data_IF_251355091549
#
_entry.id   IF_251355091549
#
_cell.length_a   1.000
_cell.length_b   1.000
_cell.length_c   1.000
_cell.angle_alpha   90.00
_cell.angle_beta   90.00
_cell.angle_gamma   90.00
#
_symmetry.space_group_name_H-M   'P 1'
#
loop_
_entity.id
_entity.type
_entity.pdbx_description
1 polymer ?
#
# COMPACT_ATOMS: atom_id res chain seq x y z
N UNK A 1 -13.49 -20.34 25.13
CA UNK A 1 -12.82 -19.19 24.73
C UNK A 1 -13.98 -17.97 23.94
N UNK A 2 -13.89 -16.84 24.13
CA UNK A 2 -14.98 -16.08 24.16
C UNK A 2 -15.07 -15.78 22.49
N UNK A 3 -16.18 -15.38 21.47
CA UNK A 3 -16.07 -15.14 20.21
C UNK A 3 -15.12 -14.46 19.75
N UNK A 4 -14.70 -13.34 20.75
CA UNK A 4 -14.72 -12.19 20.04
C UNK A 4 -13.00 -12.68 20.21
N UNK A 5 -12.10 -13.31 21.07
CA UNK A 5 -10.67 -13.64 21.00
C UNK A 5 -10.60 -14.41 19.93
N UNK A 6 -11.53 -15.46 19.19
CA UNK A 6 -11.67 -16.60 18.08
C UNK A 6 -11.21 -15.68 16.68
N UNK A 7 -12.71 -14.65 16.86
CA UNK A 7 -12.98 -13.77 15.77
C UNK A 7 -11.09 -12.79 15.27
N UNK A 8 -10.51 -12.25 16.39
CA UNK A 8 -9.56 -11.88 16.51
C UNK A 8 -8.34 -12.44 15.82
N UNK A 9 -8.29 -13.73 16.43
CA UNK A 9 -6.94 -14.57 16.03
C UNK A 9 -7.07 -14.61 14.54
N UNK A 10 -8.60 -14.88 13.89
CA UNK A 10 -8.81 -15.25 12.59
C UNK A 10 -8.92 -14.07 11.50
N UNK A 11 -8.64 -12.48 12.24
CA UNK A 11 -8.01 -11.48 11.43
C UNK A 11 -6.20 -11.04 11.66
N UNK A 12 -5.97 -11.99 12.47
CA UNK A 12 -4.47 -11.34 12.78
C UNK A 12 -3.83 -12.34 12.14
N UNK A 13 -4.32 -13.53 11.74
CA UNK A 13 -3.39 -14.64 10.16
C UNK A 13 -2.16 -15.22 10.99
N UNK A 14 -1.78 -16.23 10.58
CA UNK A 14 -1.07 -17.22 10.95
C UNK A 14 -1.36 -18.35 11.39
N UNK A 15 -0.87 -19.57 11.94
CA UNK A 15 -1.15 -20.81 12.17
C UNK A 15 -2.21 -20.76 13.69
N UNK A 16 -2.43 -19.80 14.46
CA UNK A 16 -3.69 -19.53 15.49
C UNK A 16 -4.39 -19.71 14.78
N UNK A 17 -4.68 -18.39 13.50
CA UNK A 17 -5.72 -18.09 12.49
C UNK A 17 -6.69 -19.08 11.88
N UNK A 18 -5.74 -20.05 11.60
CA UNK A 18 -6.45 -21.05 10.95
C UNK A 18 -6.62 -22.51 11.93
N UNK A 19 -6.06 -22.57 13.26
CA UNK A 19 -6.52 -23.19 13.84
C UNK A 19 -7.55 -22.73 14.69
N UNK A 20 -7.87 -21.30 15.19
CA UNK A 20 -9.27 -20.61 15.19
C UNK A 20 -9.97 -20.75 14.20
N UNK A 21 -10.19 -21.04 13.03
CA UNK A 21 -10.97 -21.21 12.10
C UNK A 21 -11.55 -22.93 11.99
N UNK A 22 -10.74 -23.85 12.24
CA UNK A 22 -11.22 -25.01 12.65
C UNK A 22 -11.90 -25.42 13.41
N UNK A 23 -11.59 -24.92 14.72
CA UNK A 23 -12.40 -24.29 15.97
C UNK A 23 -11.82 -25.85 17.09
N UNK A 24 -12.72 -25.84 18.06
CA UNK A 24 -12.02 -26.25 19.11
C UNK A 24 -11.78 -27.82 19.13
N UNK A 25 -12.39 -28.15 18.22
CA UNK A 25 -12.74 -30.16 17.97
C UNK A 25 -11.26 -30.10 16.93
N UNK A 26 -10.96 -29.57 16.30
CA UNK A 26 -9.49 -29.58 15.76
C UNK A 26 -8.28 -28.94 15.81
N UNK A 27 -8.59 -28.21 16.76
CA UNK A 27 -7.19 -27.52 17.44
C UNK A 27 -6.95 -28.16 18.49
N UNK A 28 -7.28 -29.40 19.11
CA UNK A 28 -6.88 -30.07 20.36
C UNK A 28 -5.95 -31.10 19.78
N UNK A 29 -5.70 -31.41 18.52
CA UNK A 29 -5.35 -32.55 17.65
C UNK A 29 -4.01 -31.97 16.60
N UNK A 30 -3.89 -30.78 16.08
CA UNK A 30 -3.33 -30.30 15.13
C UNK A 30 -2.21 -29.69 15.62
N UNK A 31 -1.17 -29.94 15.48
CA UNK A 31 -0.12 -29.35 15.46
C UNK A 31 0.52 -28.53 14.44
N UNK A 32 1.34 -27.18 14.08
CA UNK A 32 1.35 -26.55 13.25
C UNK A 32 2.21 -27.04 12.02
N UNK A 33 2.84 -28.50 12.11
CA UNK A 33 3.26 -29.35 11.07
C UNK A 33 1.94 -29.44 10.26
N UNK A 34 0.61 -30.27 10.46
CA UNK A 34 -0.12 -30.76 10.17
C UNK A 34 -0.83 -29.80 9.17
N UNK A 35 -0.89 -28.54 9.42
CA UNK A 35 -1.44 -27.67 8.93
C UNK A 35 -1.13 -26.98 7.27
N UNK A 36 -2.05 -27.21 6.66
CA UNK A 36 -1.11 -26.98 4.91
C UNK A 36 -0.45 -25.87 4.71
N UNK A 37 0.56 -26.02 4.45
CA UNK A 37 1.87 -24.96 4.53
C UNK A 37 1.20 -23.74 3.82
N UNK A 38 0.39 -24.02 1.94
CA UNK A 38 -0.38 -23.01 1.42
C UNK A 38 -1.03 -21.90 2.17
N UNK A 39 -1.88 -22.63 3.16
CA UNK A 39 -3.33 -22.00 3.73
C UNK A 39 -2.10 -20.97 5.25
N UNK A 40 -1.20 -21.40 5.55
CA UNK A 40 -0.08 -21.14 6.16
C UNK A 40 0.32 -19.69 5.86
N UNK A 41 1.11 -19.82 4.47
CA UNK A 41 1.70 -18.44 4.11
C UNK A 41 0.60 -18.17 3.72
N UNK A 42 -0.30 -18.32 2.80
CA UNK A 42 -1.51 -17.58 2.62
C UNK A 42 -1.82 -16.23 3.94
N UNK A 43 -2.32 -17.06 4.71
CA UNK A 43 -2.43 -16.22 6.45
C UNK A 43 -1.53 -15.36 6.85
N UNK A 44 -0.31 -15.92 6.54
CA UNK A 44 0.94 -14.84 7.07
C UNK A 44 1.54 -14.03 6.38
N UNK A 45 1.25 -13.78 5.13
CA UNK A 45 0.84 -12.89 3.83
C UNK A 45 0.20 -11.74 4.20
N UNK A 46 -1.39 -12.23 4.32
CA UNK A 46 -2.34 -11.71 4.61
C UNK A 46 -2.05 -11.20 6.06
N UNK A 47 -1.32 -11.51 7.12
CA UNK A 47 -0.94 -10.40 8.06
C UNK A 47 -0.14 -9.59 7.71
N UNK A 48 0.55 -9.52 6.98
CA UNK A 48 2.31 -8.78 7.12
C UNK A 48 1.35 -8.19 5.95
N UNK A 49 0.56 -7.97 4.88
CA UNK A 49 -0.41 -6.93 3.96
C UNK A 49 -1.11 -6.00 5.19
N UNK A 50 -1.74 -6.40 6.06
CA UNK A 50 -2.62 -5.69 6.66
C UNK A 50 -1.50 -4.35 7.68
N UNK A 51 -0.70 -5.27 8.23
CA UNK A 51 0.82 -4.65 9.09
C UNK A 51 1.23 -3.30 8.45
N UNK A 52 1.67 -3.56 6.78
CA UNK A 52 1.83 -2.82 5.42
C UNK A 52 1.08 -1.92 5.31
N UNK A 53 -0.32 -2.14 5.06
CA UNK A 53 -1.65 -1.27 4.42
C UNK A 53 -1.73 -0.14 5.14
N UNK A 54 -0.51 0.16 6.61
CA UNK A 54 -1.24 0.92 7.54
C UNK A 54 -1.02 2.31 6.76
N UNK A 55 -1.02 3.67 6.90
CA UNK A 55 -0.73 4.68 6.81
C UNK A 55 0.40 5.37 7.75
N UNK A 56 1.49 5.53 7.34
CA UNK A 56 2.47 6.14 8.19
C UNK A 56 1.93 7.83 8.99
N UNK A 57 2.54 7.76 10.04
CA UNK A 57 2.91 9.02 10.27
C UNK A 57 3.50 9.72 9.84
N UNK A 58 2.68 10.86 9.02
CA UNK A 58 3.82 11.96 8.31
C UNK A 58 4.44 13.03 9.61
N UNK A 59 5.72 13.19 9.54
CA UNK A 59 6.45 14.16 10.16
C UNK A 59 7.82 14.51 9.01
N UNK A 60 7.48 15.89 9.12
CA UNK A 60 8.61 16.76 8.14
C UNK A 60 9.32 17.18 9.04
N UNK A 61 10.57 16.82 8.85
CA UNK A 61 12.19 17.51 10.16
C UNK A 61 12.19 18.80 9.23
N UNK A 62 12.38 19.72 10.66
CA UNK A 62 13.15 21.06 10.10
C UNK A 62 14.55 21.14 9.72
N UNK A 63 14.55 21.57 8.79
CA UNK A 63 15.87 22.07 8.32
C UNK A 63 17.56 22.36 9.61
N UNK A 64 16.35 23.08 9.89
CA UNK A 64 17.44 24.26 11.14
C UNK A 64 16.72 24.02 12.75
N UNK A 65 17.24 24.08 14.08
CA UNK A 65 16.11 23.82 14.83
C UNK A 65 15.86 25.59 15.25
N UNK A 66 15.05 26.41 14.31
CA UNK A 66 14.96 27.75 14.37
C UNK A 66 13.07 27.82 14.92
N UNK A 67 12.68 28.99 15.18
CA UNK A 67 11.05 28.74 15.11
C UNK A 67 10.43 29.11 14.03
N UNK A 68 10.68 29.75 12.98
CA UNK A 68 10.43 29.79 11.74
C UNK A 68 10.90 28.65 10.79
N UNK A 69 11.80 27.78 10.99
CA UNK A 69 11.93 26.56 10.34
C UNK A 69 11.01 25.45 10.45
N UNK A 70 10.33 25.22 11.85
CA UNK A 70 9.63 24.56 12.26
C UNK A 70 8.37 24.95 12.23
N UNK A 71 8.03 25.78 11.86
CA UNK A 71 6.51 26.75 11.47
C UNK A 71 6.75 26.08 9.75
N UNK A 72 7.71 26.51 8.80
CA UNK A 72 7.67 25.73 7.62
C UNK A 72 7.81 24.19 7.56
N UNK A 73 8.00 23.48 8.57
CA UNK A 73 8.01 21.96 8.30
C UNK A 73 6.50 21.49 8.75
N UNK A 74 6.05 22.31 10.06
CA UNK A 74 4.45 22.00 9.96
C UNK A 74 3.56 22.42 8.91
N UNK A 75 4.07 23.61 8.22
CA UNK A 75 3.05 24.18 7.37
C UNK A 75 2.96 22.72 6.45
N UNK A 76 4.26 22.20 6.14
CA UNK A 76 4.42 21.06 4.59
C UNK A 76 3.57 19.70 5.18
N UNK A 77 3.61 19.57 6.56
CA UNK A 77 3.44 18.35 6.87
C UNK A 77 1.75 18.41 6.07
N UNK A 78 1.08 19.62 7.43
CA UNK A 78 -0.46 19.60 6.97
C UNK A 78 -0.27 19.75 5.64
N UNK A 79 0.43 20.09 4.54
CA UNK A 79 0.15 20.24 2.87
C UNK A 79 0.42 18.72 2.52
N UNK A 80 1.01 18.06 2.84
CA UNK A 80 1.06 16.70 2.49
C UNK A 80 -0.23 15.46 3.03
N UNK A 81 -0.55 16.35 4.41
CA UNK A 81 -2.03 15.27 5.22
C UNK A 81 -2.97 15.97 4.52
N UNK A 82 -2.83 17.15 3.98
CA UNK A 82 -3.76 17.73 2.68
C UNK A 82 -4.68 16.55 1.19
N UNK A 83 -3.08 16.03 0.83
CA UNK A 83 -2.40 15.79 -0.15
C UNK A 83 -2.80 14.33 -0.25
N UNK A 84 -2.76 13.51 0.77
CA UNK A 84 -3.28 12.42 1.23
C UNK A 84 -4.19 12.18 1.58
N UNK A 85 -5.02 12.69 1.69
CA UNK A 85 -6.49 12.75 2.01
C UNK A 85 -6.74 13.28 0.66
N UNK A 86 -6.78 14.07 0.12
CA UNK A 86 -7.20 14.08 -1.37
C UNK A 86 -7.18 12.35 -2.96
N UNK A 87 -5.52 11.89 -2.16
CA UNK A 87 -5.70 11.11 -3.19
C UNK A 87 -5.73 9.58 -2.59
N UNK A 88 -6.56 9.71 -1.67
CA UNK A 88 -6.88 8.42 -0.85
C UNK A 88 -6.10 7.32 -0.38
N UNK A 89 -4.61 7.70 -0.02
CA UNK A 89 -3.51 6.89 0.26
C UNK A 89 -3.90 5.72 1.31
N UNK A 90 -5.03 6.34 2.02
CA UNK A 90 -5.84 5.03 2.96
C UNK A 90 -6.76 3.61 2.36
N UNK A 91 -7.12 4.14 0.92
CA UNK A 91 -7.19 3.49 -0.22
C UNK A 91 -5.86 2.37 -0.70
N UNK A 92 -5.34 3.25 -1.07
CA UNK A 92 -4.22 2.98 -1.81
C UNK A 92 -3.22 1.96 -1.28
N UNK A 93 -2.60 2.22 0.40
CA UNK A 93 -1.65 1.54 1.13
C UNK A 93 -2.15 0.23 0.87
N UNK A 94 -3.31 -0.56 1.50
CA UNK A 94 -4.19 -1.30 1.64
C UNK A 94 -3.47 -2.12 0.40
N UNK A 95 -4.19 -1.77 -0.61
CA UNK A 95 -3.79 -2.67 -2.13
C UNK A 95 -2.30 -2.56 -2.79
N UNK A 96 -1.67 -1.59 -2.18
CA UNK A 96 -0.27 -1.89 -2.13
C UNK A 96 0.34 -2.79 -1.56
N UNK A 97 0.29 -2.64 -0.01
CA UNK A 97 0.34 -3.61 0.71
C UNK A 97 0.16 -5.16 0.63
N UNK A 98 -0.90 -5.64 -0.53
CA UNK A 98 -1.55 -7.23 -0.58
C UNK A 98 -0.74 -7.13 -1.63
N UNK A 99 0.39 -6.68 -2.75
CA UNK A 99 1.40 -7.24 -3.80
C UNK A 99 2.85 -7.07 -2.98
N UNK A 100 3.27 -6.37 -1.71
CA UNK A 100 4.91 -5.92 -1.47
C UNK A 100 4.77 -7.43 -1.14
N UNK A 101 4.22 -8.55 -0.44
CA UNK A 101 4.79 -9.76 0.07
C UNK A 101 4.79 -11.15 -1.22
N UNK A 102 4.26 -10.42 -1.78
CA UNK A 102 4.15 -11.49 -3.55
C UNK A 102 5.34 -10.86 -4.72
N UNK A 103 5.52 -9.79 -4.91
CA UNK A 103 6.18 -9.19 -5.87
C UNK A 103 7.51 -8.44 -5.16
N UNK A 104 7.47 -8.15 -4.04
CA UNK A 104 8.72 -7.49 -3.40
C UNK A 104 9.33 -5.76 -3.89
N UNK A 105 8.08 -5.42 -4.73
CA UNK A 105 7.99 -3.79 -5.20
C UNK A 105 6.41 -3.75 -5.65
N UNK A 106 6.40 -2.28 -5.34
CA UNK A 106 4.68 -1.56 -5.70
C UNK A 106 5.56 -0.41 -6.54
N UNK A 107 4.84 -0.14 -8.04
CA UNK A 107 4.99 1.02 -8.63
C UNK A 107 4.53 1.93 -8.25
N UNK A 108 4.54 3.54 -7.81
CA UNK A 108 3.94 4.22 -7.85
C UNK A 108 4.36 5.57 -9.01
N UNK A 109 3.45 6.64 -9.38
CA UNK A 109 3.47 7.15 -10.41
C UNK A 109 2.72 8.49 -10.07
N UNK A 110 3.21 9.70 -9.81
CA UNK A 110 2.73 10.94 -10.02
C UNK A 110 2.68 11.77 -10.82
N UNK A 111 1.16 11.83 -11.20
CA UNK A 111 0.41 12.55 -12.28
C UNK A 111 -0.12 14.03 -11.82
N UNK A 112 -0.72 14.49 -12.72
CA UNK A 112 -1.50 15.57 -12.43
C UNK A 112 -3.06 15.46 -11.96
N UNK A 113 -3.43 15.94 -10.62
CA UNK A 113 -4.98 15.80 -11.17
C UNK A 113 -5.75 17.02 -11.02
N UNK A 114 -6.53 16.88 -11.36
CA UNK A 114 -7.42 18.02 -11.39
C UNK A 114 -8.68 18.51 -9.82
N UNK A 115 -8.11 19.72 -9.14
CA UNK A 115 -9.06 19.32 -8.33
C UNK A 115 -10.75 20.27 -8.02
N UNK A 116 -11.44 20.18 -7.30
CA UNK A 116 -13.11 20.74 -7.70
C UNK A 116 -13.12 22.04 -8.16
N UNK A 117 -11.77 23.09 -7.53
CA UNK A 117 -12.05 24.12 -7.74
C UNK A 117 -10.88 24.55 -8.96
N UNK A 118 -10.60 23.71 -10.06
CA UNK A 118 -10.12 23.95 -11.28
C UNK A 118 -8.56 23.51 -11.33
N UNK A 119 -8.18 24.20 -9.65
CA UNK A 119 -6.51 24.12 -9.76
C UNK A 119 -6.34 22.71 -9.60
N UNK A 120 -4.18 22.35 -10.53
CA UNK A 120 -4.02 21.40 -10.83
C UNK A 120 -3.32 21.06 -9.65
N UNK A 121 -3.14 19.70 -9.09
CA UNK A 121 -2.19 19.18 -7.87
C UNK A 121 -1.45 18.08 -8.38
N UNK A 122 -0.47 17.63 -7.75
CA UNK A 122 0.48 16.86 -7.56
C UNK A 122 -0.45 15.38 -7.12
N UNK A 123 -0.80 14.22 -7.78
CA UNK A 123 -1.83 13.21 -7.19
C UNK A 123 -1.01 11.79 -7.24
N UNK A 124 -0.74 11.34 -6.15
CA UNK A 124 -0.01 10.13 -6.29
C UNK A 124 -1.03 9.14 -6.41
N UNK A 125 -0.64 7.82 -7.49
CA UNK A 125 -1.56 6.72 -8.05
C UNK A 125 -0.53 5.44 -8.02
N UNK A 126 -1.01 4.30 -7.70
CA UNK A 126 -0.26 3.09 -7.29
C UNK A 126 -0.70 2.39 -8.51
N UNK A 127 0.11 2.32 -9.57
CA UNK A 127 0.03 1.38 -10.72
C UNK A 127 0.52 -0.34 -10.74
N UNK A 128 -0.60 -1.23 -11.35
CA UNK A 128 -0.30 -2.12 -11.37
C UNK A 128 1.19 -2.70 -11.45
N UNK A 129 1.81 -3.96 -10.73
CA UNK A 129 3.09 -3.97 -10.16
C UNK A 129 2.93 -5.05 -11.72
N UNK A 130 1.93 -5.84 -12.21
CA UNK A 130 2.36 -6.81 -13.28
C UNK A 130 2.59 -5.92 -14.65
N UNK A 131 1.92 -4.28 -14.68
CA UNK A 131 2.47 -3.40 -15.83
C UNK A 131 3.85 -3.07 -16.05
N UNK A 132 4.50 -3.70 -14.91
CA UNK A 132 5.66 -2.91 -14.63
C UNK A 132 7.10 -3.87 -13.70
N UNK A 133 7.53 -4.69 -14.89
CA UNK A 133 8.68 -5.27 -14.68
C UNK A 133 7.95 -6.72 -14.11
N UNK A 134 8.80 -7.31 -14.41
CA UNK A 134 8.85 -7.62 -15.99
C UNK A 134 7.85 -7.51 -17.03
N UNK A 135 8.44 -6.67 -17.78
CA UNK A 135 7.25 -6.72 -19.01
C UNK A 135 7.52 -7.93 -20.11
N UNK A 136 7.07 -7.76 -21.34
CA UNK A 136 7.24 -8.99 -22.27
C UNK A 136 8.65 -9.34 -22.63
N UNK A 137 10.27 -8.97 -22.03
CA UNK A 137 11.09 -8.75 -22.09
C UNK A 137 11.82 -9.25 -20.54
N UNK A 138 11.26 -9.46 -19.89
CA UNK A 138 12.36 -10.27 -18.50
C UNK A 138 12.84 -9.09 -17.40
N UNK A 139 14.01 -10.43 -17.04
CA UNK A 139 14.99 -9.18 -16.51
C UNK A 139 15.36 -8.12 -16.42
N UNK A 140 15.74 -7.76 -18.09
CA UNK A 140 16.78 -7.21 -18.53
C UNK A 140 16.00 -5.73 -18.66
N UNK A 141 15.07 -5.59 -18.49
CA UNK A 141 14.02 -4.41 -18.61
C UNK A 141 14.61 -3.29 -18.42
N UNK A 142 15.09 -1.94 -19.29
CA UNK A 142 15.93 -0.98 -18.53
C UNK A 142 14.87 0.02 -17.76
N UNK A 143 14.99 0.79 -16.69
CA UNK A 143 14.37 1.75 -15.93
C UNK A 143 13.70 3.01 -16.48
N UNK A 144 13.74 3.21 -18.04
CA UNK A 144 13.50 4.02 -19.06
C UNK A 144 12.43 3.37 -19.68
N UNK A 145 12.70 2.23 -19.33
CA UNK A 145 11.41 1.87 -20.39
C UNK A 145 9.82 1.29 -19.02
N UNK A 146 10.23 1.98 -18.05
CA UNK A 146 9.47 1.63 -16.90
C UNK A 146 8.59 3.25 -16.93
N UNK A 147 9.53 4.01 -17.47
CA UNK A 147 8.85 5.68 -17.75
C UNK A 147 7.88 6.13 -18.83
N UNK A 148 6.90 5.28 -19.04
CA UNK A 148 5.82 5.63 -20.42
C UNK A 148 5.70 6.87 -20.58
N UNK A 149 6.31 7.93 -21.45
CA UNK A 149 6.26 8.91 -22.06
C UNK A 149 5.15 8.72 -22.37
N UNK A 150 3.97 9.31 -22.41
CA UNK A 150 2.81 8.96 -22.53
C UNK A 150 1.94 10.64 -23.71
N UNK A 151 2.55 10.34 -24.68
CA UNK A 151 2.02 11.53 -25.40
C UNK A 151 0.94 11.54 -25.65
N UNK A 152 0.25 12.67 -25.14
CA UNK A 152 -1.47 13.08 -24.77
C UNK A 152 -1.34 13.99 -26.08
N UNK A 153 -2.58 13.64 -27.13
CA UNK A 153 -2.45 14.25 -28.21
C UNK A 153 -3.39 15.70 -28.10
N UNK A 154 -2.54 16.77 -29.13
CA UNK A 154 -2.88 17.86 -28.69
C UNK A 154 -4.26 18.17 -28.55
N UNK A 155 -5.58 17.53 -29.40
CA UNK A 155 -6.79 17.97 -29.13
C UNK A 155 -7.22 17.42 -27.42
N UNK A 156 -6.49 16.77 -26.42
CA UNK A 156 -6.78 16.64 -25.40
C UNK A 156 -6.07 17.70 -24.56
N UNK A 157 -4.64 18.47 -24.80
CA UNK A 157 -4.46 19.25 -23.91
C UNK A 157 -4.94 20.70 -24.79
N UNK A 158 -5.88 20.97 -25.65
CA UNK A 158 -6.42 22.25 -25.99
C UNK A 158 -7.48 22.21 -25.50
N UNK A 159 -8.05 21.14 -25.12
CA UNK A 159 -9.76 21.28 -24.21
C UNK A 159 -9.87 21.47 -22.74
N UNK A 160 -8.47 21.34 -22.41
CA UNK A 160 -8.29 22.02 -20.34
C UNK A 160 -8.15 23.71 -20.46
#
# INVERSE_FOLDING_TARGET
MSDRVRIRQIMNGGSEAIIALLGQRSAAKLNERDLPLVHLMDSGLTRLAQRLGKPPDIKVDPAKDTKAAKKRALKRENILAGLDYQTRLDLALPYAARWLPGYGFVPWVIVQGKGRNGQMYAKAEVRNSFDCFPGQWGPDNQPEEAAFIRLVSKRKLARQ
#
